data_IF_780016348225
#
_entry.id   IF_780016348225
#
_cell.length_a   1.000
_cell.length_b   1.000
_cell.length_c   1.000
_cell.angle_alpha   90.00
_cell.angle_beta   90.00
_cell.angle_gamma   90.00
#
_symmetry.space_group_name_H-M   'P 1'
#
loop_
_entity.id
_entity.type
_entity.pdbx_description
1 polymer ?
#
# COMPACT_ATOMS: atom_id res chain seq x y z
N UNK A 1 33.60 -3.93 6.36
CA UNK A 1 33.51 -4.19 4.80
C UNK A 1 32.47 -5.67 5.07
N UNK A 2 32.70 -6.69 5.52
CA UNK A 2 31.59 -7.80 5.29
C UNK A 2 30.09 -6.97 6.08
N UNK A 3 30.51 -6.58 7.17
CA UNK A 3 29.00 -6.31 7.90
C UNK A 3 28.20 -5.16 7.47
N UNK A 4 29.21 -4.40 6.68
CA UNK A 4 28.77 -2.94 5.96
C UNK A 4 27.85 -3.43 4.96
N UNK A 5 28.35 -4.14 4.22
CA UNK A 5 27.94 -5.26 2.74
C UNK A 5 26.43 -5.36 2.96
N UNK A 6 26.59 -6.06 4.25
CA UNK A 6 25.14 -6.60 4.85
C UNK A 6 24.20 -5.76 5.24
N UNK A 7 24.88 -4.73 5.62
CA UNK A 7 23.54 -3.58 6.44
C UNK A 7 22.97 -3.12 5.00
N UNK A 8 23.64 -2.56 4.07
CA UNK A 8 23.66 -1.75 2.88
C UNK A 8 22.88 -2.75 1.81
N UNK A 9 22.78 -4.01 2.30
CA UNK A 9 21.87 -4.80 1.42
C UNK A 9 20.44 -5.14 2.00
N UNK A 10 20.28 -5.65 3.00
CA UNK A 10 19.08 -5.21 3.82
C UNK A 10 18.43 -4.18 3.52
N UNK A 11 19.15 -2.93 3.88
CA UNK A 11 18.52 -1.93 4.09
C UNK A 11 17.90 -1.45 2.08
N UNK A 12 18.43 -1.93 1.71
CA UNK A 12 17.81 -1.89 0.01
C UNK A 12 16.66 -2.67 -0.41
N UNK A 13 17.33 -4.08 0.22
CA UNK A 13 15.70 -4.82 0.32
C UNK A 13 14.19 -4.43 0.90
N UNK A 14 14.85 -4.05 1.80
CA UNK A 14 13.38 -3.35 2.76
C UNK A 14 12.94 -2.11 2.38
N UNK A 15 13.97 -1.39 1.48
CA UNK A 15 13.48 -0.22 0.76
C UNK A 15 12.46 -0.64 -0.58
N UNK A 16 13.07 -1.73 -1.44
CA UNK A 16 12.36 -1.62 -2.44
C UNK A 16 11.16 -2.35 -2.01
N UNK A 17 11.05 -3.90 -0.82
CA UNK A 17 9.53 -3.79 -0.67
C UNK A 17 8.75 -2.85 0.03
N UNK A 18 9.19 -1.82 0.29
CA UNK A 18 8.37 -0.81 0.74
C UNK A 18 8.13 -0.02 -0.45
N UNK A 19 8.93 -0.17 -1.50
CA UNK A 19 8.48 0.95 -2.79
C UNK A 19 7.24 -0.11 -3.50
N UNK A 20 7.55 -1.26 -3.41
CA UNK A 20 6.46 -2.32 -4.13
C UNK A 20 4.69 -2.40 -3.44
N UNK A 21 5.62 -2.56 -1.85
CA UNK A 21 3.98 -2.16 -1.17
C UNK A 21 3.05 -1.18 -1.61
N UNK A 22 4.28 0.34 -1.02
CA UNK A 22 3.25 1.75 -1.84
C UNK A 22 2.33 2.04 -3.00
N UNK A 23 3.26 1.05 -4.54
CA UNK A 23 2.66 0.98 -5.32
C UNK A 23 1.25 0.02 -5.56
N UNK A 24 1.43 -0.91 -4.34
CA UNK A 24 0.15 -1.92 -4.50
C UNK A 24 -1.01 -1.11 -3.55
N UNK A 25 -0.21 -0.42 -2.63
CA UNK A 25 -1.49 0.13 -1.80
C UNK A 25 -2.56 1.34 -2.84
N UNK A 26 -1.41 2.15 -3.72
CA UNK A 26 -1.90 3.30 -4.83
C UNK A 26 -2.65 2.48 -5.58
N UNK A 27 -2.60 1.49 -6.03
CA UNK A 27 -3.51 0.74 -6.95
C UNK A 27 -5.29 0.27 -6.16
N UNK A 28 -4.79 -0.30 -5.12
CA UNK A 28 -5.72 -0.39 -4.09
C UNK A 28 -7.18 1.06 -4.15
N UNK A 29 -6.28 2.14 -3.57
CA UNK A 29 -6.95 3.44 -3.34
C UNK A 29 -7.47 4.04 -4.63
N UNK A 30 -6.66 3.38 -5.83
CA UNK A 30 -7.18 4.04 -7.30
C UNK A 30 -8.41 3.32 -6.95
N UNK A 31 -8.60 1.82 -7.40
CA UNK A 31 -9.74 1.01 -7.73
C UNK A 31 -10.76 1.70 -6.78
N UNK A 32 -10.32 1.72 -5.49
CA UNK A 32 -11.78 2.11 -4.59
C UNK A 32 -12.28 3.27 -4.61
N UNK A 33 -11.25 4.06 -5.51
CA UNK A 33 -12.50 5.93 -5.76
C UNK A 33 -12.86 5.74 -7.53
N UNK A 34 -12.46 4.52 -8.12
CA UNK A 34 -13.10 4.71 -9.65
C UNK A 34 -14.92 3.77 -9.32
N UNK A 35 -14.46 2.91 -7.78
CA UNK A 35 -15.65 1.87 -7.68
C UNK A 35 -17.06 3.14 -7.14
N UNK A 36 -16.08 4.44 -6.43
CA UNK A 36 -17.04 5.17 -5.85
C UNK A 36 -17.60 6.38 -7.30
N UNK A 37 -16.63 6.24 -7.81
CA UNK A 37 -16.99 7.24 -9.12
C UNK A 37 -18.07 6.67 -9.48
N UNK A 38 -17.92 5.21 -10.29
CA UNK A 38 -19.13 4.35 -10.74
C UNK A 38 -20.09 4.28 -9.68
N UNK A 39 -20.09 4.16 -8.58
CA UNK A 39 -21.50 4.32 -7.78
C UNK A 39 -22.66 5.91 -7.85
N UNK A 40 -22.22 6.89 -8.28
CA UNK A 40 -23.11 8.09 -8.66
C UNK A 40 -24.08 7.95 -9.42
N UNK A 41 -23.58 7.21 -10.58
CA UNK A 41 -24.30 6.82 -11.88
C UNK A 41 -25.44 5.42 -11.69
N UNK A 42 -24.90 4.84 -10.49
CA UNK A 42 -25.57 3.61 -10.01
C UNK A 42 -27.45 3.18 -9.91
N UNK A 43 -27.55 1.68 -10.29
CA UNK A 43 -28.92 2.03 -9.18
C UNK A 43 -28.75 1.86 -7.59
N UNK A 44 -29.47 2.48 -7.01
CA UNK A 44 -29.35 1.95 -5.23
C UNK A 44 -28.54 1.04 -4.91
N UNK A 45 -28.96 -0.35 -5.36
CA UNK A 45 -28.17 -1.55 -4.78
C UNK A 45 -27.08 -1.29 -5.44
N UNK A 46 -26.81 -1.16 -6.41
CA UNK A 46 -25.60 -1.55 -7.15
C UNK A 46 -24.45 -0.29 -6.65
N UNK A 47 -24.72 0.82 -6.50
CA UNK A 47 -24.29 2.08 -5.99
C UNK A 47 -23.74 1.77 -4.51
N UNK A 48 -24.92 0.93 -3.85
CA UNK A 48 -24.46 0.23 -1.98
C UNK A 48 -23.01 -0.28 -2.27
N UNK A 49 -23.34 -1.77 -3.26
CA UNK A 49 -22.57 -3.01 -3.57
C UNK A 49 -21.00 -2.30 -4.08
N UNK A 50 -21.01 -0.78 -4.41
CA UNK A 50 -20.18 -0.65 -4.74
C UNK A 50 -19.17 0.28 -3.95
N UNK A 51 -19.99 0.93 -3.10
CA UNK A 51 -19.35 1.62 -1.98
C UNK A 51 -18.72 0.35 -0.63
N UNK A 52 -19.39 -0.79 -0.84
CA UNK A 52 -19.66 -1.83 0.50
C UNK A 52 -17.70 -2.20 -0.03
N UNK A 53 -18.05 -2.29 -1.62
CA UNK A 53 -16.06 -2.99 -2.37
C UNK A 53 -15.34 -1.70 -2.29
N UNK A 54 -15.15 -0.89 -2.57
CA UNK A 54 -14.40 0.49 -2.36
C UNK A 54 -13.99 0.51 -1.19
N UNK A 55 -14.93 0.77 -0.05
CA UNK A 55 -14.87 0.56 1.44
C UNK A 55 -13.32 -0.28 1.94
N UNK A 56 -13.73 -2.07 1.50
CA UNK A 56 -12.84 -2.86 1.31
C UNK A 56 -11.11 -2.87 0.80
N UNK A 57 -11.74 -2.41 -0.30
CA UNK A 57 -10.11 -1.64 -1.15
C UNK A 57 -9.36 -0.91 -0.35
N UNK A 58 -10.18 0.41 0.30
CA UNK A 58 -9.67 1.16 0.95
C UNK A 58 -8.69 0.83 2.09
N UNK A 59 -9.16 -0.62 2.97
CA UNK A 59 -9.17 -0.75 3.92
C UNK A 59 -7.64 -2.04 3.56
N UNK A 60 -7.57 -2.66 2.43
CA UNK A 60 -6.00 -3.03 1.99
C UNK A 60 -5.22 -1.86 1.77
N UNK A 61 -5.68 -1.21 1.36
CA UNK A 61 -4.68 0.37 0.63
C UNK A 61 -3.68 0.57 2.34
N UNK A 62 -4.86 1.03 3.14
CA UNK A 62 -4.38 1.35 4.60
C UNK A 62 -3.08 0.16 4.93
N UNK A 63 -3.61 -0.97 5.13
CA UNK A 63 -2.84 -2.25 5.30
C UNK A 63 -1.27 -2.18 4.67
N UNK A 64 -1.57 -2.08 3.14
CA UNK A 64 -0.34 -1.97 2.42
C UNK A 64 0.65 -0.69 3.05
N UNK A 65 0.15 0.37 3.49
CA UNK A 65 0.64 1.71 3.47
C UNK A 65 1.15 1.40 5.35
N UNK A 66 0.50 0.69 5.76
CA UNK A 66 1.54 0.49 7.25
C UNK A 66 2.43 -0.39 6.98
N UNK A 67 2.28 -1.50 6.49
CA UNK A 67 3.60 -2.54 6.28
C UNK A 67 4.81 -2.14 5.30
N UNK A 68 4.08 -0.73 4.52
CA UNK A 68 5.82 0.19 3.75
C UNK A 68 6.15 0.61 5.18
N UNK A 69 5.46 1.56 5.99
CA UNK A 69 5.88 2.29 6.91
C UNK A 69 6.71 1.47 7.87
N UNK A 70 6.39 0.30 8.20
CA UNK A 70 7.10 -0.74 9.18
C UNK A 70 8.40 -1.20 8.17
N UNK A 71 8.49 -1.30 6.76
CA UNK A 71 9.83 -1.37 6.08
C UNK A 71 10.59 -0.60 6.23
N UNK A 72 10.30 0.76 5.80
CA UNK A 72 10.64 1.75 6.16
C UNK A 72 11.74 2.14 7.26
N UNK A 73 10.71 2.02 8.40
CA UNK A 73 11.24 2.67 9.73
C UNK A 73 12.38 1.49 10.02
N UNK A 74 12.06 0.09 9.65
CA UNK A 74 13.13 -1.14 9.48
C UNK A 74 14.04 -0.65 8.80
N UNK A 75 14.34 0.16 7.71
CA UNK A 75 15.33 0.32 6.93
C UNK A 75 16.13 1.22 7.43
N UNK A 76 15.72 2.50 8.45
CA UNK A 76 16.15 3.55 9.22
C UNK A 76 16.99 2.57 9.89
N UNK A 77 16.49 1.45 10.57
CA UNK A 77 17.35 0.80 11.85
C UNK A 77 19.10 0.61 11.13
N UNK A 78 18.95 0.68 9.77
CA UNK A 78 19.94 0.19 9.40
C UNK A 78 20.81 1.38 8.55
N UNK A 79 20.29 2.59 8.69
CA UNK A 79 21.39 3.35 8.13
C UNK A 79 22.73 3.78 9.13
N UNK A 80 23.86 3.86 8.74
CA UNK A 80 25.26 4.26 9.63
C UNK A 80 25.07 3.52 10.84
#
# INVERSE_FOLDING_TARGET
MVRETIRITIKRGLSAVAAMLSLVSGMFWHISAKQQMDALDASAEAARKLTELSIQFNVWAAYMAVITGICLACALYFED
#
